data_IF_054351748200
#
_entry.id   IF_054351748200
#
_cell.length_a   1.000
_cell.length_b   1.000
_cell.length_c   1.000
_cell.angle_alpha   90.00
_cell.angle_beta   90.00
_cell.angle_gamma   90.00
#
_symmetry.space_group_name_H-M   'P 1'
#
loop_
_entity.id
_entity.type
_entity.pdbx_description
1 polymer ?
#
# COMPACT_ATOMS: atom_id res chain seq x y z
N UNK A 1 3.12 49.99 -23.09
CA UNK A 1 2.96 49.13 -21.92
C UNK A 1 2.36 47.99 -21.94
N UNK A 2 2.90 46.79 -21.37
CA UNK A 2 2.50 45.07 -21.13
C UNK A 2 1.35 45.60 -19.81
N UNK A 3 0.31 44.97 -19.85
CA UNK A 3 -0.48 44.47 -18.77
C UNK A 3 0.28 43.81 -17.71
N UNK A 4 0.46 44.27 -16.45
CA UNK A 4 0.75 43.89 -15.31
C UNK A 4 0.38 42.52 -14.81
N UNK A 5 0.50 41.58 -15.19
CA UNK A 5 0.03 40.35 -14.41
C UNK A 5 0.18 40.62 -13.47
N UNK A 6 -1.08 40.32 -12.60
CA UNK A 6 -0.92 40.07 -11.33
C UNK A 6 -1.41 38.81 -10.75
N UNK A 7 -0.62 37.36 -10.25
CA UNK A 7 -0.87 36.55 -9.69
C UNK A 7 -1.23 36.56 -8.69
N UNK A 8 -2.52 36.12 -7.96
CA UNK A 8 -2.83 35.97 -6.85
C UNK A 8 -3.34 34.61 -6.07
N UNK A 9 -2.52 33.94 -5.27
CA UNK A 9 -3.19 32.50 -4.84
C UNK A 9 -4.58 32.87 -4.84
N UNK A 10 -5.39 31.83 -5.20
CA UNK A 10 -6.57 31.56 -5.34
C UNK A 10 -7.02 29.72 -4.89
N UNK A 11 -7.80 29.90 -4.11
CA UNK A 11 -8.78 28.16 -3.48
C UNK A 11 -9.43 27.78 -4.29
N UNK A 12 -9.39 27.06 -5.56
CA UNK A 12 -10.17 26.99 -6.70
C UNK A 12 -10.57 25.55 -6.73
N UNK A 13 -10.00 24.31 -5.73
CA UNK A 13 -10.31 23.36 -5.44
C UNK A 13 -10.90 22.60 -4.36
N UNK A 14 -11.19 21.47 -4.15
CA UNK A 14 -11.48 20.77 -2.87
C UNK A 14 -11.08 19.24 -3.07
N UNK A 15 -10.84 18.85 -2.30
CA UNK A 15 -10.48 17.47 -1.98
C UNK A 15 -11.30 16.89 -0.73
N UNK A 16 -12.07 15.84 -0.87
CA UNK A 16 -13.30 15.27 -0.13
C UNK A 16 -12.84 13.52 0.48
N UNK A 17 -12.54 12.91 1.15
CA UNK A 17 -12.12 11.73 1.34
C UNK A 17 -13.09 11.51 2.70
N UNK A 18 -13.71 10.09 2.82
CA UNK A 18 -14.48 9.34 3.90
C UNK A 18 -13.96 7.99 3.79
N UNK A 19 -13.85 7.63 4.61
CA UNK A 19 -13.96 5.83 4.67
C UNK A 19 -13.69 5.17 6.33
N UNK A 20 -13.21 4.41 6.69
CA UNK A 20 -12.83 3.69 8.14
C UNK A 20 -12.10 2.76 8.19
N UNK A 21 -11.19 3.22 9.64
CA UNK A 21 -9.69 2.04 9.55
C UNK A 21 -10.45 1.02 11.04
N UNK A 22 -10.19 -0.42 10.64
CA UNK A 22 -10.19 -1.47 11.73
C UNK A 22 -9.20 -2.03 12.05
N UNK A 23 -8.61 -1.74 13.52
CA UNK A 23 -7.38 -2.54 13.88
C UNK A 23 -8.12 -3.88 15.06
N UNK A 24 -7.51 -4.99 14.23
CA UNK A 24 -8.53 -6.41 15.21
C UNK A 24 -7.21 -7.02 16.07
N UNK A 25 -7.13 -7.09 16.82
CA UNK A 25 -6.04 -7.92 17.68
C UNK A 25 -6.33 -9.35 18.66
N UNK A 26 -5.51 -10.27 18.03
CA UNK A 26 -6.27 -11.45 18.54
C UNK A 26 -4.82 -12.30 19.19
N UNK A 27 -4.87 -12.82 20.23
CA UNK A 27 -3.47 -13.85 21.06
C UNK A 27 -4.56 -15.02 21.46
N UNK A 28 -3.83 -16.34 21.04
CA UNK A 28 -3.80 -17.48 21.87
C UNK A 28 -2.54 -18.20 22.29
N UNK A 29 -2.91 -19.08 23.28
CA UNK A 29 -1.57 -20.42 23.94
C UNK A 29 -1.81 -20.98 22.65
N UNK A 30 -0.61 -21.98 21.86
CA UNK A 30 -0.41 -22.43 21.31
C UNK A 30 0.62 -23.85 21.76
N UNK A 31 0.85 -24.78 21.66
CA UNK A 31 1.35 -26.17 22.22
C UNK A 31 3.05 -25.62 21.70
N UNK A 32 3.86 -24.62 20.61
CA UNK A 32 4.36 -24.20 20.30
C UNK A 32 4.86 -22.92 21.08
N UNK A 33 3.97 -22.04 21.52
CA UNK A 33 3.92 -21.14 22.00
C UNK A 33 2.92 -20.05 21.90
N UNK A 34 3.03 -18.82 22.66
CA UNK A 34 1.40 -17.60 22.20
C UNK A 34 1.84 -17.64 21.08
N UNK A 35 0.46 -17.24 19.89
CA UNK A 35 0.54 -16.62 18.46
C UNK A 35 -0.65 -15.84 18.54
N UNK A 36 0.23 -14.34 17.99
CA UNK A 36 -0.44 -13.06 18.52
C UNK A 36 -0.85 -12.94 17.22
N UNK A 37 -1.98 -12.51 16.80
CA UNK A 37 -2.42 -12.14 14.97
C UNK A 37 -3.15 -10.58 15.20
N UNK A 38 -2.49 -9.69 14.45
CA UNK A 38 -3.04 -8.45 14.23
C UNK A 38 -3.28 -8.17 12.90
N UNK A 39 -4.38 -7.45 12.82
CA UNK A 39 -4.73 -6.99 11.47
C UNK A 39 -5.64 -5.63 11.48
N UNK A 40 -5.29 -5.34 10.68
CA UNK A 40 -5.64 -3.59 9.79
C UNK A 40 -5.52 -3.31 8.62
N UNK A 41 -7.00 -2.68 8.16
CA UNK A 41 -8.07 -3.20 7.41
C UNK A 41 -8.43 -1.49 6.98
N UNK A 42 -8.17 -0.68 5.73
CA UNK A 42 -8.88 0.43 5.81
C UNK A 42 -9.34 0.44 4.46
N UNK A 43 -10.46 1.19 4.68
CA UNK A 43 -12.10 0.71 3.60
C UNK A 43 -11.97 2.58 3.20
N UNK A 44 -11.82 3.11 1.94
CA UNK A 44 -11.81 4.04 1.61
C UNK A 44 -13.03 3.97 1.24
N UNK A 45 -13.81 5.07 1.60
CA UNK A 45 -15.45 4.96 0.91
C UNK A 45 -15.83 6.16 -0.41
N UNK A 46 -15.23 7.29 -0.22
CA UNK A 46 -15.00 8.44 -0.98
C UNK A 46 -13.23 8.65 -1.43
N UNK A 47 -13.26 9.21 -1.98
CA UNK A 47 -11.53 10.31 -2.54
C UNK A 47 -12.24 11.33 -3.67
N UNK A 48 -13.02 12.34 -3.47
CA UNK A 48 -13.29 13.26 -4.51
C UNK A 48 -12.60 14.23 -4.67
N UNK A 49 -11.95 14.47 -5.85
CA UNK A 49 -11.59 15.92 -6.15
C UNK A 49 -12.15 16.86 -7.12
N UNK A 50 -11.81 17.93 -6.78
CA UNK A 50 -12.31 19.20 -7.43
C UNK A 50 -11.70 20.04 -7.48
N UNK A 51 -10.91 19.58 -9.30
CA UNK A 51 -9.60 20.72 -9.18
C UNK A 51 -10.03 22.26 -9.50
N UNK A 52 -11.58 22.52 -9.77
CA UNK A 52 -12.01 24.33 -10.04
C UNK A 52 -13.56 23.87 -9.57
N UNK A 53 -13.80 24.90 -8.65
CA UNK A 53 -15.04 25.00 -8.60
C UNK A 53 -15.92 24.95 -9.74
N UNK A 54 -17.34 24.11 -9.91
CA UNK A 54 -17.96 24.32 -11.17
C UNK A 54 -17.71 23.59 -11.86
N UNK A 55 -16.09 23.28 -12.62
CA UNK A 55 -15.95 22.47 -13.52
C UNK A 55 -16.47 20.30 -13.29
N UNK A 56 -16.73 19.89 -11.99
CA UNK A 56 -17.10 18.62 -12.00
C UNK A 56 -15.99 18.37 -11.02
N UNK A 57 -16.33 17.05 -10.51
CA UNK A 57 -15.91 16.29 -9.37
C UNK A 57 -15.20 14.98 -10.46
N UNK A 58 -14.11 14.75 -9.59
CA UNK A 58 -13.62 13.40 -9.85
C UNK A 58 -13.75 12.35 -8.41
N UNK A 59 -13.91 11.39 -8.96
CA UNK A 59 -14.52 10.34 -8.17
C UNK A 59 -13.37 9.53 -8.30
N UNK A 60 -12.27 9.27 -7.12
CA UNK A 60 -11.24 8.40 -7.40
C UNK A 60 -10.98 7.23 -6.07
N UNK A 61 -11.99 6.46 -5.91
CA UNK A 61 -11.67 5.26 -5.74
C UNK A 61 -11.89 3.96 -6.13
N UNK A 62 -11.31 3.20 -5.97
CA UNK A 62 -11.15 2.69 -7.32
C UNK A 62 -10.29 2.67 -8.11
N UNK A 63 -9.89 3.62 -8.70
CA UNK A 63 -9.24 4.76 -9.94
C UNK A 63 -7.69 4.61 -9.74
N UNK A 64 -6.83 4.92 -10.81
CA UNK A 64 -5.90 5.31 -11.29
C UNK A 64 -5.90 6.43 -12.69
N UNK A 65 -5.07 7.40 -12.95
CA UNK A 65 -5.00 8.31 -13.72
C UNK A 65 -3.69 8.71 -13.73
N UNK A 66 -3.07 8.06 -15.20
CA UNK A 66 -1.58 8.46 -15.47
C UNK A 66 -1.05 10.24 -15.93
N UNK A 67 -2.05 10.59 -15.84
CA UNK A 67 -1.79 11.91 -16.08
C UNK A 67 -3.13 13.19 -15.69
N UNK A 68 -4.25 12.69 -15.32
CA UNK A 68 -5.02 13.14 -14.99
C UNK A 68 -5.51 13.75 -13.19
N UNK A 69 -6.78 13.94 -13.13
CA UNK A 69 -7.06 14.17 -11.25
C UNK A 69 -6.87 13.77 -10.49
N UNK A 70 -6.99 12.31 -10.60
CA UNK A 70 -6.96 11.19 -9.73
C UNK A 70 -5.51 10.58 -9.39
N UNK A 71 -4.74 10.89 -10.35
CA UNK A 71 -3.14 10.54 -10.22
C UNK A 71 -2.64 8.94 -10.01
N UNK A 72 -2.31 8.93 -8.49
CA UNK A 72 -2.09 7.06 -8.23
C UNK A 72 -2.72 6.68 -7.91
N UNK A 73 -2.91 5.32 -7.48
CA UNK A 73 -3.89 4.55 -7.33
C UNK A 73 -4.69 4.79 -5.50
N UNK A 74 -5.17 4.51 -5.95
CA UNK A 74 -6.73 4.92 -4.48
C UNK A 74 -7.43 3.45 -4.17
N UNK A 75 -7.03 3.05 -3.21
CA UNK A 75 -7.74 1.66 -3.49
C UNK A 75 -8.68 1.83 -2.34
N UNK A 76 -9.74 1.05 -2.51
CA UNK A 76 -11.25 0.94 -1.97
C UNK A 76 -10.77 -0.16 -0.60
N UNK A 77 -9.85 -1.25 -0.73
CA UNK A 77 -9.68 -1.87 0.23
C UNK A 77 -8.14 -2.02 0.40
N UNK A 78 -7.70 -2.10 1.48
CA UNK A 78 -6.26 -2.37 1.81
C UNK A 78 -6.40 -3.12 2.99
N UNK A 79 -5.67 -4.24 3.71
CA UNK A 79 -5.62 -4.92 4.53
C UNK A 79 -4.19 -5.24 4.94
N UNK A 80 -3.94 -5.52 6.19
CA UNK A 80 -2.28 -5.62 6.62
C UNK A 80 -2.27 -6.44 7.47
N UNK A 81 -2.37 -8.50 7.28
CA UNK A 81 -2.47 -9.03 8.55
C UNK A 81 -0.96 -9.54 8.82
N UNK A 82 -0.89 -9.34 10.74
CA UNK A 82 0.52 -10.53 10.96
C UNK A 82 0.32 -10.85 11.66
N UNK A 83 1.12 -12.11 11.60
CA UNK A 83 0.71 -12.98 12.74
C UNK A 83 2.43 -13.39 13.52
N UNK A 84 2.62 -13.26 14.42
CA UNK A 84 3.43 -13.67 15.13
C UNK A 84 3.33 -14.91 16.33
N UNK A 85 4.30 -16.07 15.88
CA UNK A 85 4.39 -16.91 16.97
C UNK A 85 5.90 -17.11 17.78
N UNK A 86 5.42 -16.60 19.17
CA UNK A 86 6.66 -16.45 20.01
C UNK A 86 7.21 -18.33 20.46
N UNK A 87 8.14 -18.33 19.87
CA UNK A 87 8.81 -20.01 20.88
C UNK A 87 10.20 -19.52 21.71
N UNK A 88 10.62 -20.53 22.06
CA UNK A 88 11.70 -20.76 23.22
C UNK A 88 13.10 -20.53 21.81
N UNK A 89 13.22 -19.82 20.70
CA UNK A 89 13.84 -20.32 19.47
C UNK A 89 14.13 -19.34 19.10
N UNK A 90 12.87 -18.34 19.48
CA UNK A 90 12.29 -16.92 18.93
C UNK A 90 11.01 -17.10 18.43
N UNK A 91 11.13 -15.50 17.53
CA UNK A 91 9.64 -15.14 17.14
C UNK A 91 9.36 -15.21 15.66
N UNK A 92 8.60 -16.45 15.00
CA UNK A 92 8.49 -16.29 13.26
C UNK A 92 7.64 -15.18 13.49
N UNK A 93 7.56 -14.58 12.43
CA UNK A 93 6.40 -13.64 11.98
C UNK A 93 6.33 -14.07 10.70
N UNK A 94 5.03 -14.02 10.23
CA UNK A 94 4.14 -13.82 9.01
C UNK A 94 3.04 -12.76 8.77
N UNK A 95 3.18 -11.97 7.48
CA UNK A 95 2.46 -10.60 7.01
C UNK A 95 1.98 -11.14 5.83
N UNK A 96 0.90 -10.95 5.58
CA UNK A 96 -0.30 -10.74 4.42
C UNK A 96 -0.27 -9.47 4.15
N UNK A 97 -0.13 -8.91 2.73
CA UNK A 97 -0.59 -7.46 2.75
C UNK A 97 -1.42 -7.85 1.08
N UNK A 98 -2.60 -7.09 1.41
CA UNK A 98 -3.84 -7.36 0.02
C UNK A 98 -3.86 -5.62 -0.38
N UNK A 99 -3.98 -5.80 -1.71
CA UNK A 99 -3.94 -4.24 -2.23
C UNK A 99 -5.17 -4.30 -3.20
N UNK A 100 -6.03 -4.01 -3.16
CA UNK A 100 -7.66 -4.17 -3.93
C UNK A 100 -7.29 -4.24 -5.48
N UNK A 101 -7.99 -4.65 -6.70
CA UNK A 101 -8.17 -3.79 -7.69
C UNK A 101 -8.52 -2.15 -7.92
N UNK A 102 -7.38 -2.10 -9.30
CA UNK A 102 -7.92 -0.61 -9.59
C UNK A 102 -8.24 -0.43 -11.40
N UNK A 103 -9.17 0.08 -11.27
CA UNK A 103 -9.51 0.38 -13.03
C UNK A 103 -8.74 1.66 -13.65
N UNK A 104 -8.32 1.83 -14.71
CA UNK A 104 -7.51 2.94 -15.13
C UNK A 104 -8.91 4.12 -15.51
N UNK A 105 -8.81 5.20 -15.65
CA UNK A 105 -10.20 5.82 -15.91
C UNK A 105 -9.02 7.02 -17.14
N UNK A 106 -7.33 6.69 -17.80
CA UNK A 106 -6.40 6.97 -18.68
C UNK A 106 -7.34 6.29 -20.10
N UNK A 107 -6.41 7.09 -21.16
CA UNK A 107 -6.87 6.15 -22.45
C UNK A 107 -6.13 4.85 -22.78
N UNK A 108 -5.64 4.04 -22.01
CA UNK A 108 -4.74 3.17 -22.51
C UNK A 108 -5.40 1.77 -21.50
N UNK A 109 -6.42 1.91 -20.83
CA UNK A 109 -7.25 0.81 -20.29
C UNK A 109 -6.35 0.09 -19.36
N UNK A 110 -5.30 0.10 -18.76
CA UNK A 110 -4.51 -0.60 -18.38
C UNK A 110 -4.93 -0.84 -16.66
N UNK A 111 -5.89 -2.08 -16.41
CA UNK A 111 -6.37 -1.71 -15.02
C UNK A 111 -5.51 -2.73 -14.35
N UNK A 112 -5.51 -2.41 -12.46
CA UNK A 112 -4.78 -3.61 -11.86
C UNK A 112 -5.44 -4.43 -11.11
N UNK A 113 -4.91 -6.01 -11.17
CA UNK A 113 -5.40 -6.48 -10.59
C UNK A 113 -5.21 -6.49 -9.20
N UNK A 114 -5.69 -6.75 -8.17
CA UNK A 114 -5.47 -7.33 -6.47
C UNK A 114 -4.42 -7.78 -6.40
N UNK A 115 -3.49 -7.33 -5.47
CA UNK A 115 -2.15 -7.87 -5.22
C UNK A 115 -2.41 -8.19 -3.57
N UNK A 116 -1.32 -9.28 -3.94
CA UNK A 116 -1.29 -11.00 -2.32
C UNK A 116 0.16 -10.38 -2.04
N UNK A 117 0.67 -9.80 -1.35
CA UNK A 117 1.86 -9.94 -0.78
C UNK A 117 2.23 -11.04 0.60
N UNK A 118 3.12 -11.40 0.48
CA UNK A 118 3.22 -12.78 1.80
C UNK A 118 4.69 -12.41 2.49
N UNK A 119 5.13 -11.71 3.10
CA UNK A 119 5.71 -11.68 4.01
C UNK A 119 6.67 -12.63 5.16
N UNK A 120 7.59 -13.11 5.39
CA UNK A 120 8.37 -13.87 6.53
C UNK A 120 9.33 -12.97 7.22
N UNK A 121 9.55 -13.45 8.65
CA UNK A 121 10.69 -13.52 9.29
C UNK A 121 10.51 -14.15 10.10
N UNK A 122 12.12 -14.26 11.08
CA UNK A 122 12.20 -14.74 12.27
C UNK A 122 13.25 -14.33 13.00
N UNK A 123 12.97 -13.76 14.10
CA UNK A 123 14.15 -13.23 15.00
C UNK A 123 14.47 -13.91 16.07
N UNK A 124 15.77 -14.09 16.77
CA UNK A 124 16.11 -14.96 17.58
C UNK A 124 17.49 -14.40 18.34
N UNK A 125 17.41 -13.96 20.08
CA UNK A 125 18.54 -13.48 20.38
C UNK A 125 19.57 -14.34 21.30
N UNK A 126 20.28 -14.11 21.16
CA UNK A 126 22.07 -14.90 21.64
C UNK A 126 22.53 -13.65 22.24
N UNK A 127 22.59 -13.59 23.60
CA UNK A 127 22.62 -12.90 24.62
C UNK A 127 22.31 -11.33 24.33
N UNK A 128 23.46 -10.52 24.39
CA UNK A 128 23.14 -9.48 24.53
C UNK A 128 22.47 -8.70 22.27
N UNK A 129 22.90 -9.84 21.50
CA UNK A 129 23.01 -9.83 20.07
C UNK A 129 21.50 -10.77 19.68
N UNK A 130 21.02 -9.72 18.67
CA UNK A 130 19.48 -10.01 18.10
C UNK A 130 19.78 -10.34 16.71
N UNK A 131 19.25 -11.32 15.97
CA UNK A 131 19.83 -11.38 14.72
C UNK A 131 17.90 -11.59 14.35
N UNK A 132 18.10 -10.89 13.36
CA UNK A 132 16.54 -10.30 12.43
C UNK A 132 16.70 -10.81 11.14
N UNK A 133 16.39 -12.06 10.49
CA UNK A 133 16.11 -12.53 9.10
C UNK A 133 14.53 -12.83 8.62
N UNK A 134 14.72 -12.55 6.86
CA UNK A 134 13.40 -12.65 6.46
C UNK A 134 13.77 -12.71 5.11
N UNK A 135 12.69 -12.39 4.35
CA UNK A 135 12.02 -12.82 2.95
C UNK A 135 10.52 -11.87 3.02
N UNK A 136 11.07 -10.74 2.30
CA UNK A 136 9.78 -9.52 1.53
C UNK A 136 9.08 -10.35 0.47
N UNK A 137 7.76 -10.79 0.01
CA UNK A 137 7.24 -11.24 -1.36
C UNK A 137 7.69 -12.80 -1.61
N UNK A 138 7.54 -13.48 -0.52
CA UNK A 138 7.83 -15.17 -0.35
C UNK A 138 7.25 -15.61 -2.12
N UNK A 139 6.43 -15.39 -2.60
CA UNK A 139 6.42 -15.79 -3.42
C UNK A 139 6.74 -14.94 -5.06
N UNK A 140 7.41 -14.01 -4.76
CA UNK A 140 7.82 -13.27 -6.19
C UNK A 140 6.69 -12.54 -6.93
N UNK A 141 6.02 -12.32 -6.51
CA UNK A 141 4.29 -11.97 -6.84
C UNK A 141 4.92 -10.39 -7.76
N UNK A 142 4.99 -10.65 -8.91
CA UNK A 142 5.41 -9.20 -9.86
C UNK A 142 4.50 -7.88 -9.78
N UNK A 143 5.31 -6.75 -9.67
CA UNK A 143 4.75 -5.10 -9.76
C UNK A 143 4.14 -5.25 -11.36
N UNK A 144 2.60 -4.62 -11.27
CA UNK A 144 1.68 -4.51 -12.05
C UNK A 144 2.93 -3.50 -13.25
N UNK A 145 3.30 -4.05 -14.70
CA UNK A 145 3.58 -2.94 -15.64
C UNK A 145 2.47 -2.17 -16.08
N UNK A 146 2.53 -0.82 -16.14
CA UNK A 146 1.22 -0.40 -16.92
C UNK A 146 1.85 0.70 -18.03
N UNK A 147 1.21 0.38 -18.96
CA UNK A 147 2.32 0.94 -20.56
C UNK A 147 2.01 2.63 -20.55
N UNK A 148 0.81 2.89 -20.09
CA UNK A 148 1.33 4.87 -19.48
C UNK A 148 1.62 5.65 -18.28
N UNK A 149 2.73 4.72 -18.14
CA UNK A 149 3.58 5.44 -17.13
C UNK A 149 4.98 5.12 -17.33
N UNK A 150 5.64 6.51 -18.11
CA UNK A 150 7.03 5.97 -18.66
C UNK A 150 7.96 6.13 -17.47
N UNK A 151 7.64 6.43 -16.71
CA UNK A 151 8.63 6.77 -14.65
C UNK A 151 8.39 5.82 -13.90
N UNK A 152 9.40 5.37 -13.17
CA UNK A 152 9.91 4.43 -12.21
C UNK A 152 9.75 2.88 -12.53
N UNK A 153 10.31 2.71 -13.62
CA UNK A 153 10.04 1.28 -13.83
C UNK A 153 8.65 0.91 -14.66
N UNK A 154 7.92 1.79 -15.04
CA UNK A 154 6.19 1.51 -15.25
C UNK A 154 5.29 1.01 -14.35
N UNK A 155 5.59 1.27 -13.17
CA UNK A 155 4.87 0.85 -12.27
C UNK A 155 4.49 1.67 -11.07
N UNK A 156 3.92 1.33 -9.82
CA UNK A 156 3.86 2.26 -8.79
C UNK A 156 4.89 1.43 -7.45
N UNK A 157 6.18 2.14 -7.79
CA UNK A 157 7.28 1.21 -6.71
C UNK A 157 7.30 1.81 -4.87
N UNK A 158 6.46 3.29 -4.72
CA UNK A 158 6.31 3.41 -3.13
C UNK A 158 5.10 2.34 -3.07
N UNK A 159 4.63 1.50 -3.79
CA UNK A 159 2.98 1.11 -3.21
C UNK A 159 3.16 -0.64 -3.69
N UNK A 160 3.81 -1.16 -5.17
CA UNK A 160 3.43 -2.55 -5.61
C UNK A 160 5.34 -2.85 -5.37
N UNK A 161 5.63 -4.18 -5.17
CA UNK A 161 7.48 -4.35 -4.65
C UNK A 161 7.62 -4.92 -5.98
N UNK A 162 8.07 -3.21 -6.47
CA UNK A 162 8.99 -3.33 -7.52
C UNK A 162 10.40 -4.30 -7.98
N UNK A 163 11.04 -4.34 -6.84
CA UNK A 163 11.94 -5.55 -6.66
C UNK A 163 11.86 -7.18 -6.58
N UNK A 164 10.80 -7.63 -6.62
CA UNK A 164 10.13 -8.69 -6.10
C UNK A 164 10.42 -9.91 -5.05
N UNK A 165 10.89 -10.27 -4.67
CA UNK A 165 11.08 -11.20 -3.75
C UNK A 165 12.72 -10.78 -3.13
N UNK A 166 12.75 -10.19 -2.19
CA UNK A 166 13.96 -9.33 -1.44
C UNK A 166 13.79 -10.41 0.00
N UNK A 167 15.41 -10.64 0.22
CA UNK A 167 15.77 -11.53 1.37
C UNK A 167 17.18 -10.29 2.46
N UNK A 168 16.63 -10.43 3.43
CA UNK A 168 17.26 -9.11 4.26
C UNK A 168 17.70 -9.46 5.57
N UNK A 169 18.26 -9.18 6.17
CA UNK A 169 19.34 -10.08 7.37
C UNK A 169 19.95 -8.10 8.20
N UNK A 170 19.27 -8.64 9.95
CA UNK A 170 19.56 -7.16 10.42
C UNK A 170 20.46 -8.12 11.96
N UNK A 171 21.31 -7.46 12.49
CA UNK A 171 21.92 -8.00 13.38
C UNK A 171 22.18 -6.87 14.38
N UNK A 172 21.49 -6.64 15.69
CA UNK A 172 21.87 -5.38 16.81
C UNK A 172 22.20 -5.86 17.88
#
# INVERSE_FOLDING_TARGET
>A
DAPNAASTPLYLGEVATSGFDIVADYSMDTPMGPLSVRTNIAKTETFDITEVVGFGTAECVGYWDGGGTCGGPTFELQTVTSATLSTDKGDLIVTHRFLDEIEDLGPFDSPIDSMNYFDTAFSTSFGDLTLYVGVNNVFDQEAPVLDDLSENGNTFPAIYDAFGRYIFTNLT
#
